data_IF_698886468479
#
_entry.id   IF_698886468479
#
_cell.length_a   1.000
_cell.length_b   1.000
_cell.length_c   1.000
_cell.angle_alpha   90.00
_cell.angle_beta   90.00
_cell.angle_gamma   90.00
#
_symmetry.space_group_name_H-M   'P 1'
#
loop_
_entity.id
_entity.type
_entity.pdbx_description
1 polymer ?
#
# COMPACT_ATOMS: atom_id res chain seq x y z
N UNK A 1 -0.88 -25.02 8.53
CA UNK A 1 -0.33 -23.43 8.88
C UNK A 1 -0.51 -22.63 8.11
N UNK A 2 -1.22 -21.62 8.45
CA UNK A 2 -1.41 -20.35 7.06
C UNK A 2 -0.22 -19.17 7.11
N UNK A 3 0.44 -19.20 5.65
CA UNK A 3 1.59 -18.61 5.49
C UNK A 3 0.86 -16.83 5.90
N UNK A 4 1.80 -16.83 6.82
CA UNK A 4 1.79 -15.51 7.49
C UNK A 4 1.68 -14.16 5.91
N UNK A 5 1.26 -13.00 5.85
CA UNK A 5 0.42 -12.31 4.82
C UNK A 5 1.22 -10.88 5.31
N UNK A 6 1.73 -9.81 4.36
CA UNK A 6 2.48 -8.96 4.90
C UNK A 6 1.73 -7.92 3.88
N UNK A 7 1.46 -6.92 4.33
CA UNK A 7 1.61 -5.69 3.69
C UNK A 7 2.39 -4.49 3.84
N UNK A 8 2.69 -3.38 3.17
CA UNK A 8 3.08 -2.29 3.37
C UNK A 8 2.06 -1.22 3.65
N UNK A 9 2.93 -0.21 4.43
CA UNK A 9 2.12 0.91 5.38
C UNK A 9 2.53 2.05 5.19
N UNK A 10 1.82 3.01 4.18
CA UNK A 10 2.39 4.24 3.55
C UNK A 10 2.30 5.56 4.49
N UNK A 11 3.45 6.14 5.15
CA UNK A 11 3.10 7.15 6.32
C UNK A 11 3.78 8.40 5.34
N UNK A 12 2.68 9.61 5.67
CA UNK A 12 3.58 10.97 5.38
C UNK A 12 4.76 11.37 6.54
N UNK A 13 5.87 12.06 5.96
CA UNK A 13 6.89 12.63 6.73
C UNK A 13 5.86 13.08 7.94
N UNK A 14 6.78 13.05 9.23
CA UNK A 14 5.66 13.64 10.71
C UNK A 14 4.32 13.02 11.38
N UNK A 15 3.78 12.16 9.71
CA UNK A 15 2.97 11.99 10.91
C UNK A 15 3.32 9.61 10.78
N UNK A 16 3.78 9.34 12.61
CA UNK A 16 3.84 8.47 13.54
C UNK A 16 2.51 7.69 13.14
N UNK A 17 1.21 8.65 13.22
CA UNK A 17 -0.45 7.61 13.61
C UNK A 17 -1.05 7.32 12.53
N UNK A 18 -1.25 7.91 11.50
CA UNK A 18 -1.95 7.32 10.43
C UNK A 18 -1.55 6.97 9.49
N UNK A 19 -1.26 5.22 9.60
CA UNK A 19 -0.66 4.87 8.06
C UNK A 19 -1.74 4.31 7.41
N UNK A 20 -1.46 3.96 6.00
CA UNK A 20 -2.38 3.93 5.13
C UNK A 20 -1.77 2.54 4.34
N UNK A 21 -2.72 1.40 4.01
CA UNK A 21 -2.10 0.68 3.43
C UNK A 21 -1.98 0.67 1.88
N UNK A 22 -1.05 0.26 1.56
CA UNK A 22 -0.75 0.60 0.02
C UNK A 22 -1.57 -0.59 -0.93
N UNK A 23 -2.15 -0.10 -1.83
CA UNK A 23 -3.32 -0.70 -2.68
C UNK A 23 -2.86 -0.23 -3.63
N UNK A 24 -3.23 -1.21 -4.67
CA UNK A 24 -2.98 -1.36 -6.08
C UNK A 24 -3.99 -0.02 -7.18
N UNK A 25 -3.44 1.25 -7.32
CA UNK A 25 -3.85 2.37 -7.79
C UNK A 25 -4.74 2.05 -8.62
N UNK A 26 -4.64 1.01 -9.47
CA UNK A 26 -5.72 0.33 -10.83
C UNK A 26 -6.93 -0.13 -10.95
N UNK A 27 -6.64 -1.05 -9.73
CA UNK A 27 -7.62 -2.06 -9.39
C UNK A 27 -8.04 -1.58 -7.72
N UNK A 28 -7.67 -0.61 -7.31
CA UNK A 28 -7.91 -0.46 -5.76
C UNK A 28 -7.83 -1.63 -4.58
N UNK A 29 -7.40 -2.74 -5.15
CA UNK A 29 -6.53 -3.95 -4.31
C UNK A 29 -6.19 -3.98 -3.41
N UNK A 30 -5.83 -4.57 -2.14
CA UNK A 30 -4.87 -4.59 -1.62
C UNK A 30 -3.49 -5.34 -1.81
N UNK A 31 -2.47 -4.57 -2.24
CA UNK A 31 -1.72 -5.50 -2.13
C UNK A 31 -0.61 -6.23 -1.42
N UNK A 32 -0.96 -7.51 -0.96
CA UNK A 32 -0.38 -8.63 -0.21
C UNK A 32 0.42 -9.36 -1.06
N UNK A 33 1.69 -9.38 0.21
CA UNK A 33 2.82 -10.26 -0.03
C UNK A 33 2.74 -11.29 1.09
N UNK A 34 3.07 -12.59 0.33
CA UNK A 34 3.27 -13.74 1.31
C UNK A 34 4.65 -14.43 1.75
N UNK A 35 5.52 -13.30 0.90
CA UNK A 35 6.77 -13.34 1.89
C UNK A 35 7.25 -11.96 2.04
N UNK A 36 7.89 -11.83 3.49
CA UNK A 36 8.78 -10.75 4.06
C UNK A 36 9.55 -9.90 3.04
N UNK A 37 10.55 -10.47 2.74
CA UNK A 37 11.55 -10.23 1.90
C UNK A 37 10.69 -9.15 0.60
N UNK A 38 10.31 -9.81 -0.05
CA UNK A 38 9.29 -9.08 -0.98
C UNK A 38 8.85 -7.63 -0.70
N UNK A 39 8.32 -7.53 0.47
CA UNK A 39 7.49 -6.53 0.80
C UNK A 39 8.41 -5.42 1.20
N UNK A 40 9.03 -5.92 1.74
CA UNK A 40 10.31 -4.80 2.52
C UNK A 40 11.18 -4.71 1.01
N UNK A 41 11.61 -4.97 0.06
CA UNK A 41 12.02 -4.60 -1.25
C UNK A 41 11.06 -3.68 -1.72
N UNK A 42 9.59 -3.69 -1.62
CA UNK A 42 8.59 -3.17 -2.24
C UNK A 42 8.68 -1.51 -1.35
N UNK A 43 8.41 -1.72 -0.01
CA UNK A 43 8.46 -0.70 0.89
C UNK A 43 9.72 0.36 0.47
N UNK A 44 11.04 -0.20 0.54
CA UNK A 44 12.07 0.28 0.14
C UNK A 44 11.82 1.16 -1.15
N UNK A 45 11.15 0.60 -2.04
CA UNK A 45 11.26 1.12 -3.38
C UNK A 45 9.80 2.98 -3.24
N UNK A 46 8.84 2.45 -2.67
CA UNK A 46 8.21 3.24 -2.14
C UNK A 46 8.61 4.20 -1.88
N UNK A 47 9.69 4.53 -0.57
CA UNK A 47 10.10 5.55 -0.02
C UNK A 47 11.34 6.32 -1.08
N UNK A 48 12.37 5.49 -1.53
CA UNK A 48 13.02 6.14 -2.85
C UNK A 48 12.11 6.78 -3.96
N UNK A 49 11.03 6.74 -4.61
CA UNK A 49 10.07 7.09 -5.45
C UNK A 49 9.42 8.09 -4.63
N UNK A 50 8.56 8.19 -3.65
CA UNK A 50 7.50 8.87 -2.87
C UNK A 50 8.50 9.82 -1.89
N UNK A 51 8.58 11.28 -2.62
CA UNK A 51 8.91 12.29 -1.39
C UNK A 51 8.43 12.66 -0.16
N UNK A 52 8.85 12.87 1.02
CA UNK A 52 8.34 12.77 2.18
C UNK A 52 7.27 11.21 2.57
N UNK A 53 7.50 10.20 2.44
CA UNK A 53 6.72 9.19 2.11
C UNK A 53 7.71 8.04 3.36
N UNK A 54 7.23 7.72 4.32
CA UNK A 54 7.58 6.66 4.99
C UNK A 54 7.17 5.26 4.97
N UNK A 55 7.42 3.67 5.14
CA UNK A 55 6.59 2.91 4.71
C UNK A 55 7.22 1.95 6.09
N UNK A 56 6.44 1.33 6.65
CA UNK A 56 6.39 0.11 7.45
C UNK A 56 6.17 -1.48 6.46
N UNK A 57 6.15 -2.44 7.11
CA UNK A 57 5.84 -3.88 6.77
C UNK A 57 4.95 -4.01 7.91
N UNK A 58 3.93 -4.56 7.93
CA UNK A 58 3.03 -5.10 8.90
C UNK A 58 2.11 -6.08 8.42
N UNK A 59 2.11 -7.24 9.39
CA UNK A 59 1.19 -8.25 9.13
C UNK A 59 -0.01 -8.00 8.90
N UNK A 60 -0.75 -8.92 7.46
CA UNK A 60 -2.01 -8.04 6.79
C UNK A 60 -2.86 -8.32 7.88
N UNK A 61 -3.04 -9.52 8.91
CA UNK A 61 -4.23 -9.39 10.19
C UNK A 61 -4.34 -8.25 10.68
N UNK A 62 -3.80 -7.05 10.71
CA UNK A 62 -3.54 -6.45 11.77
C UNK A 62 -3.84 -4.96 11.21
N UNK A 63 -4.78 -5.17 9.72
CA UNK A 63 -4.94 -4.46 8.75
C UNK A 63 -6.52 -4.18 7.83
N UNK A 64 -7.10 -5.35 7.94
CA UNK A 64 -8.19 -5.71 7.07
C UNK A 64 -8.76 -5.46 7.09
N UNK A 65 -8.98 -3.47 8.12
CA UNK A 65 -10.46 -2.72 7.64
C UNK A 65 -9.11 -1.26 8.06
N UNK A 66 -8.22 -1.32 7.60
CA UNK A 66 -7.44 0.12 7.73
C UNK A 66 -7.71 0.77 6.54
N UNK A 67 -7.38 2.01 6.47
CA UNK A 67 -7.48 2.59 5.15
C UNK A 67 -6.51 3.14 4.38
N UNK A 68 -7.07 3.00 3.02
CA UNK A 68 -6.02 2.63 1.98
C UNK A 68 -5.40 4.31 1.45
N UNK A 69 -4.31 3.73 0.75
CA UNK A 69 -2.92 4.78 0.00
C UNK A 69 -3.65 5.43 -0.88
N UNK A 70 -4.46 5.05 -1.63
CA UNK A 70 -5.23 5.66 -3.14
C UNK A 70 -6.97 5.34 -2.57
N UNK A 71 -7.40 6.17 -2.05
CA UNK A 71 -8.75 6.44 -2.46
C UNK A 71 -10.35 6.03 -3.63
N UNK A 72 -11.04 5.01 -3.35
CA UNK A 72 -12.04 4.92 -4.54
C UNK A 72 -12.09 5.79 -5.62
N UNK A 73 -12.25 6.90 -5.37
CA UNK A 73 -12.37 7.85 -6.48
C UNK A 73 -11.11 8.14 -7.40
N UNK A 74 -9.71 8.16 -6.34
CA UNK A 74 -8.87 8.39 -6.97
C UNK A 74 -8.21 6.97 -8.12
N UNK A 75 -8.90 5.62 -7.84
CA UNK A 75 -8.67 4.20 -8.41
C UNK A 75 -9.72 4.48 -9.37
N UNK A 76 -10.81 5.16 -9.11
CA UNK A 76 -12.07 4.96 -10.33
C UNK A 76 -11.37 6.06 -11.52
N UNK A 77 -10.86 7.14 -10.45
CA UNK A 77 -10.22 8.21 -12.25
C UNK A 77 -9.62 7.34 -13.14
N UNK A 78 -8.65 6.65 -12.28
CA UNK A 78 -7.34 5.97 -13.33
C UNK A 78 -7.77 5.19 -13.91
N UNK A 79 -8.10 4.08 -13.40
CA UNK A 79 -9.67 3.23 -14.45
C UNK A 79 -9.95 4.32 -15.66
N UNK A 80 -10.62 5.05 -15.62
CA UNK A 80 -11.09 6.05 -16.74
C UNK A 80 -10.07 6.19 -17.72
N UNK A 81 -9.19 6.86 -16.85
CA UNK A 81 -7.92 7.00 -18.02
C UNK A 81 -7.54 6.70 -18.74
N UNK A 82 -7.42 4.70 -18.46
CA UNK A 82 -7.16 3.93 -19.00
C UNK A 82 -8.01 3.02 -19.97
N UNK A 83 -9.24 2.95 -19.73
CA UNK A 83 -10.07 2.87 -20.45
C UNK A 83 -10.39 3.74 -21.79
N UNK A 84 -9.62 4.66 -21.61
CA UNK A 84 -9.73 5.97 -23.09
C UNK A 84 -8.79 6.42 -23.63
N UNK A 85 -7.61 5.30 -22.98
CA UNK A 85 -6.41 5.38 -23.62
C UNK A 85 -5.84 4.40 -25.13
#
# INVERSE_FOLDING_TARGET
MKKEQYVVVVRQDGDRNNGYVYNNFVTGEDLIFDDLEAAEKFALKIEKEGRGLWTLVEPYKNHVLSKKAFDDNFVETMKANRESA
#
